data_IF_251358246436
#
_entry.id   IF_251358246436
#
_cell.length_a   1.000
_cell.length_b   1.000
_cell.length_c   1.000
_cell.angle_alpha   90.00
_cell.angle_beta   90.00
_cell.angle_gamma   90.00
#
_symmetry.space_group_name_H-M   'P 1'
#
loop_
_entity.id
_entity.type
_entity.pdbx_description
1 polymer ?
#
# COMPACT_ATOMS: atom_id res chain seq x y z
N UNK A 1 15.47 -6.47 -12.13
CA UNK A 1 16.10 -5.75 -12.65
C UNK A 1 16.25 -4.85 -11.54
N UNK A 2 17.38 -3.73 -11.46
CA UNK A 2 18.24 -3.36 -10.24
C UNK A 2 16.93 -1.90 -9.57
N UNK A 3 15.83 -2.09 -8.98
CA UNK A 3 15.21 -1.12 -8.39
C UNK A 3 16.05 -0.17 -7.10
N UNK A 4 16.75 -0.38 -6.63
CA UNK A 4 17.67 0.06 -5.46
C UNK A 4 18.03 1.62 -6.79
N UNK A 5 18.77 1.49 -7.92
CA UNK A 5 18.76 2.70 -8.64
C UNK A 5 17.36 3.26 -8.65
N UNK A 6 17.70 4.42 -8.03
CA UNK A 6 16.59 5.13 -7.22
C UNK A 6 16.07 6.11 -8.92
N UNK A 7 17.04 6.33 -10.00
CA UNK A 7 16.57 7.34 -10.70
C UNK A 7 15.89 6.56 -11.90
N UNK A 8 16.23 5.25 -12.25
CA UNK A 8 15.58 4.33 -12.52
C UNK A 8 13.85 3.74 -12.07
N UNK A 9 13.69 3.49 -10.85
CA UNK A 9 12.87 3.46 -9.95
C UNK A 9 11.43 4.60 -9.90
N UNK A 10 12.24 5.79 -10.03
CA UNK A 10 11.45 7.28 -10.35
C UNK A 10 10.84 7.60 -11.92
N UNK A 11 11.57 6.90 -12.56
CA UNK A 11 11.25 7.20 -14.57
C UNK A 11 10.45 6.00 -14.61
N UNK A 12 10.09 5.28 -13.95
CA UNK A 12 9.29 4.25 -14.29
C UNK A 12 8.23 4.78 -13.55
N UNK A 13 7.65 5.11 -12.62
CA UNK A 13 6.40 6.05 -11.62
C UNK A 13 6.02 6.83 -12.61
N UNK A 14 7.05 7.60 -13.15
CA UNK A 14 6.54 8.77 -14.01
C UNK A 14 6.27 8.42 -14.98
N UNK A 15 6.95 7.25 -15.89
CA UNK A 15 6.20 6.53 -17.26
C UNK A 15 4.59 6.20 -16.48
N UNK A 16 4.68 5.25 -15.68
CA UNK A 16 3.18 4.82 -15.39
C UNK A 16 2.72 5.65 -15.11
N UNK A 17 2.42 6.58 -14.39
CA UNK A 17 1.70 8.23 -14.15
C UNK A 17 1.04 8.46 -15.73
N UNK A 18 2.82 9.16 -16.34
CA UNK A 18 2.28 9.01 -17.53
C UNK A 18 1.33 8.76 -18.66
N UNK A 19 1.62 7.72 -18.93
CA UNK A 19 0.45 6.36 -19.37
C UNK A 19 -0.51 6.53 -18.94
N UNK A 20 -0.52 6.73 -18.03
CA UNK A 20 -2.00 6.43 -16.86
C UNK A 20 -2.85 8.16 -17.52
N UNK A 21 -2.17 8.93 -17.20
CA UNK A 21 -2.62 10.13 -17.91
C UNK A 21 -3.16 10.57 -19.28
N UNK A 22 -2.42 9.89 -20.54
CA UNK A 22 -2.33 9.91 -21.56
C UNK A 22 -3.73 9.06 -22.20
N UNK A 23 -4.05 7.88 -21.40
CA UNK A 23 -5.08 6.61 -21.89
C UNK A 23 -6.00 7.55 -20.67
N UNK A 24 -6.36 8.45 -19.67
CA UNK A 24 -7.76 9.13 -19.29
C UNK A 24 -7.86 10.37 -20.41
N UNK A 25 -7.07 10.87 -20.87
CA UNK A 25 -7.66 12.25 -21.80
C UNK A 25 -7.68 11.51 -23.27
N UNK A 26 -7.05 10.09 -23.65
CA UNK A 26 -8.08 9.95 -25.02
C UNK A 26 -9.25 9.11 -24.68
N UNK A 27 -9.54 8.50 -23.94
CA UNK A 27 -11.07 8.38 -23.53
C UNK A 27 -11.57 9.64 -23.92
N UNK A 28 -11.09 10.54 -23.51
CA UNK A 28 -12.02 11.70 -22.65
C UNK A 28 -12.53 12.27 -24.69
N UNK A 29 -11.04 12.45 -25.16
CA UNK A 29 -11.35 12.82 -26.63
C UNK A 29 -11.94 12.16 -27.39
N UNK A 30 -12.03 10.86 -27.26
CA UNK A 30 -12.80 9.66 -27.99
C UNK A 30 -14.72 10.14 -27.81
N UNK A 31 -14.93 10.52 -26.43
CA UNK A 31 -16.08 11.12 -26.31
C UNK A 31 -16.17 12.30 -26.81
N UNK A 32 -15.46 13.14 -26.93
CA UNK A 32 -15.77 14.50 -27.49
C UNK A 32 -15.67 14.14 -29.06
N UNK A 33 -14.93 14.15 -29.62
CA UNK A 33 -14.86 13.61 -31.22
C UNK A 33 -15.82 12.35 -31.49
N UNK A 34 -16.79 11.43 -30.99
CA UNK A 34 -18.01 10.78 -31.10
C UNK A 34 -18.98 11.96 -30.93
N UNK A 35 -19.25 12.77 -29.87
CA UNK A 35 -19.88 13.44 -30.01
C UNK A 35 -20.46 14.59 -31.20
N UNK A 36 -19.17 14.82 -31.54
CA UNK A 36 -19.10 15.71 -32.73
C UNK A 36 -19.12 15.00 -33.98
N UNK A 37 -19.37 13.61 -33.74
CA UNK A 37 -19.07 13.09 -35.32
C UNK A 37 -18.49 12.36 -36.05
N UNK A 38 -17.04 12.63 -35.46
CA UNK A 38 -15.79 12.43 -36.09
C UNK A 38 -15.58 11.43 -35.31
N UNK A 39 -16.83 9.73 -36.01
CA UNK A 39 -16.61 7.98 -35.73
C UNK A 39 -15.20 7.62 -35.95
N UNK A 40 -14.64 7.89 -37.11
CA UNK A 40 -12.89 7.18 -36.98
C UNK A 40 -12.19 7.52 -36.05
N UNK A 41 -12.46 8.93 -36.01
CA UNK A 41 -11.23 9.68 -34.79
C UNK A 41 -11.41 9.21 -33.48
N UNK A 42 -12.76 8.73 -33.22
CA UNK A 42 -13.32 8.86 -31.83
C UNK A 42 -12.69 7.36 -31.45
N UNK A 43 -12.84 6.38 -32.85
CA UNK A 43 -11.97 4.72 -33.01
C UNK A 43 -10.42 5.10 -32.19
N UNK A 44 -9.67 5.26 -33.47
CA UNK A 44 -8.39 5.58 -32.98
C UNK A 44 -8.44 6.55 -31.68
N UNK A 45 -8.62 7.62 -31.27
CA UNK A 45 -8.46 7.84 -29.69
C UNK A 45 -8.85 6.59 -28.87
N UNK A 46 -9.92 5.68 -28.94
CA UNK A 46 -9.95 4.47 -27.88
C UNK A 46 -8.94 4.00 -28.04
N UNK A 47 -8.33 3.08 -29.41
CA UNK A 47 -7.77 2.37 -29.85
C UNK A 47 -6.49 2.75 -29.11
N UNK A 48 -6.01 3.84 -29.36
CA UNK A 48 -4.84 4.40 -28.79
C UNK A 48 -4.54 4.54 -27.24
N UNK A 49 -5.67 4.46 -26.87
CA UNK A 49 -5.69 4.85 -25.41
C UNK A 49 -5.67 2.93 -24.56
N UNK A 50 -6.18 2.10 -25.60
CA UNK A 50 -5.86 0.86 -24.90
C UNK A 50 -4.90 0.40 -24.88
N UNK A 51 -3.85 1.34 -26.10
CA UNK A 51 -2.62 0.71 -26.25
C UNK A 51 -1.55 1.31 -24.57
N UNK A 52 -2.12 2.73 -24.47
CA UNK A 52 -1.09 3.36 -23.50
C UNK A 52 -2.06 2.51 -22.20
N UNK A 53 -2.68 1.61 -21.84
CA UNK A 53 -3.17 1.02 -20.30
C UNK A 53 -1.90 -0.29 -20.80
N UNK A 54 -2.16 -0.72 -21.81
CA UNK A 54 -0.47 -2.13 -21.92
C UNK A 54 0.62 -1.09 -21.91
N UNK A 55 1.35 -0.29 -22.22
CA UNK A 55 2.53 0.78 -21.60
C UNK A 55 2.31 0.35 -20.06
N UNK A 56 1.32 1.22 -19.56
CA UNK A 56 1.30 1.58 -18.14
C UNK A 56 1.51 0.31 -17.63
N UNK A 57 0.84 -0.97 -17.58
CA UNK A 57 0.72 -2.07 -17.18
C UNK A 57 1.73 -2.81 -17.66
N UNK A 58 2.97 -2.65 -18.30
CA UNK A 58 4.45 -2.93 -18.25
C UNK A 58 5.05 -2.03 -17.81
N UNK A 59 5.52 -0.99 -17.64
CA UNK A 59 5.75 -0.18 -16.21
C UNK A 59 5.14 -0.45 -14.98
N UNK A 60 4.06 -0.93 -15.03
CA UNK A 60 3.66 -1.31 -13.36
C UNK A 60 4.18 -3.04 -13.00
N UNK A 61 4.32 -3.66 -13.89
CA UNK A 61 4.80 -4.78 -13.89
C UNK A 61 6.48 -5.02 -13.57
N UNK A 62 7.12 -3.98 -13.95
CA UNK A 62 8.66 -3.43 -13.91
C UNK A 62 8.92 -2.78 -12.03
N UNK A 63 7.74 -2.16 -11.80
CA UNK A 63 7.58 -1.95 -10.54
C UNK A 63 7.35 -2.42 -9.32
N UNK A 64 6.26 -3.46 -10.25
CA UNK A 64 5.74 -4.80 -9.34
C UNK A 64 5.77 -6.13 -9.81
N UNK A 65 6.70 -6.74 -9.87
CA UNK A 65 7.54 -8.05 -10.84
C UNK A 65 7.00 -9.22 -10.17
N UNK A 66 6.51 -8.82 -8.42
CA UNK A 66 5.87 -9.94 -7.70
C UNK A 66 4.63 -10.12 -8.44
N UNK A 67 3.34 -8.85 -8.89
CA UNK A 67 1.99 -9.37 -8.89
C UNK A 67 2.12 -9.73 -10.09
N UNK A 68 3.38 -10.02 -11.44
CA UNK A 68 2.81 -10.41 -12.72
C UNK A 68 2.76 -12.02 -12.41
N UNK A 69 1.67 -12.35 -12.76
CA UNK A 69 1.41 -13.57 -13.08
C UNK A 69 1.02 -14.42 -14.51
N UNK A 70 2.07 -15.01 -14.94
CA UNK A 70 2.06 -15.46 -16.27
C UNK A 70 1.07 -16.62 -16.37
N UNK A 71 1.06 -17.25 -15.29
CA UNK A 71 0.64 -19.14 -15.68
C UNK A 71 -0.38 -19.33 -14.37
N UNK A 72 -1.49 -18.96 -14.08
CA UNK A 72 -2.01 -18.78 -13.19
C UNK A 72 -2.26 -20.35 -12.37
N UNK A 73 -2.57 -21.25 -12.79
CA UNK A 73 -2.35 -23.28 -13.15
C UNK A 73 -1.13 -23.13 -12.33
N UNK A 74 -0.40 -22.96 -12.34
CA UNK A 74 0.89 -23.13 -11.84
C UNK A 74 1.38 -22.43 -10.62
N UNK A 75 0.36 -22.03 -9.98
CA UNK A 75 0.51 -20.83 -8.73
C UNK A 75 -0.56 -21.78 -7.55
N UNK A 76 0.28 -22.23 -6.21
CA UNK A 76 -0.68 -22.68 -5.13
C UNK A 76 -1.24 -21.71 -4.96
N UNK A 77 -2.47 -22.30 -3.85
CA UNK A 77 -3.48 -21.26 -3.64
C UNK A 77 -2.85 -20.37 -2.41
N UNK A 78 -1.71 -20.76 -1.39
CA UNK A 78 -1.19 -19.59 -1.06
C UNK A 78 -0.26 -18.76 -1.21
N UNK A 79 0.13 -18.81 -2.91
CA UNK A 79 0.68 -17.96 -3.81
C UNK A 79 -0.74 -16.91 -4.33
N UNK A 80 -1.15 -17.27 -4.96
CA UNK A 80 -2.20 -16.92 -5.00
C UNK A 80 -2.84 -15.49 -4.24
N UNK A 81 -3.16 -15.98 -2.84
CA UNK A 81 -3.40 -15.41 -2.00
C UNK A 81 -2.42 -14.34 -1.40
N UNK A 82 -1.18 -14.73 -1.47
CA UNK A 82 -0.18 -13.86 -1.46
C UNK A 82 -0.51 -12.62 -2.28
N UNK A 83 -0.39 -12.30 -3.72
CA UNK A 83 -0.25 -12.12 -4.63
C UNK A 83 -1.91 -10.89 -4.24
N UNK A 84 -2.62 -11.70 -4.25
CA UNK A 84 -3.80 -10.78 -4.06
C UNK A 84 -4.15 -10.12 -2.61
N UNK A 85 -2.81 -10.24 -1.72
CA UNK A 85 -3.19 -9.50 -0.77
C UNK A 85 -1.94 -8.49 -0.89
N UNK A 86 -1.24 -9.19 -1.61
CA UNK A 86 -0.34 -7.46 -2.14
C UNK A 86 -1.35 -6.51 -2.54
N UNK A 87 -2.30 -6.86 -4.17
CA UNK A 87 -3.05 -6.08 -4.94
C UNK A 87 -3.81 -4.92 -3.54
N UNK A 88 -4.36 -5.58 -2.86
CA UNK A 88 -5.21 -5.08 -1.73
C UNK A 88 -4.49 -4.40 -0.63
N UNK A 89 -3.16 -4.55 -0.48
CA UNK A 89 -2.21 -3.85 0.23
C UNK A 89 -2.28 -2.15 -0.38
N UNK A 90 -1.41 -2.53 -1.61
CA UNK A 90 -1.09 -1.27 -2.52
C UNK A 90 -2.53 -0.60 -2.82
N UNK A 91 -3.70 -1.18 -3.15
CA UNK A 91 -4.87 -0.08 -3.13
C UNK A 91 -5.55 0.18 -1.76
N UNK A 92 -5.00 -0.09 -0.31
CA UNK A 92 -4.84 0.64 1.15
C UNK A 92 -4.05 1.68 0.99
N UNK A 93 -2.86 1.14 0.68
CA UNK A 93 -1.75 1.93 1.05
C UNK A 93 -1.83 3.16 -0.14
N UNK A 94 -2.52 3.18 -1.44
CA UNK A 94 -2.45 4.31 -2.39
C UNK A 94 -3.88 5.38 -1.70
N UNK A 95 -5.14 4.48 -0.98
CA UNK A 95 -6.13 5.09 -0.89
C UNK A 95 -5.83 6.06 0.56
N UNK A 96 -5.00 5.27 1.55
CA UNK A 96 -4.42 6.12 2.45
C UNK A 96 -3.60 7.40 2.47
N UNK A 97 -2.51 7.21 1.37
CA UNK A 97 -2.06 8.25 1.71
C UNK A 97 -2.77 9.37 0.71
N UNK A 98 -3.99 9.10 -0.09
CA UNK A 98 -4.99 10.01 -0.70
C UNK A 98 -5.56 11.32 0.74
N UNK A 99 -6.25 10.06 1.14
CA UNK A 99 -7.24 11.03 2.51
C UNK A 99 -6.33 11.57 3.47
N UNK A 100 -5.13 11.10 4.21
CA UNK A 100 -4.13 11.80 5.29
C UNK A 100 -3.52 12.78 4.74
N UNK A 101 -2.81 12.57 3.30
CA UNK A 101 -1.30 13.72 2.90
C UNK A 101 -1.88 13.96 2.03
N UNK A 102 -2.42 13.59 0.24
CA UNK A 102 -2.29 13.94 -0.71
C UNK A 102 -3.37 15.36 -1.17
N UNK A 103 -4.72 14.51 -0.68
CA UNK A 103 -6.12 15.66 -0.73
C UNK A 103 -6.17 16.36 0.38
N UNK A 104 -5.65 16.51 1.22
CA UNK A 104 -5.40 17.28 2.51
C UNK A 104 -4.70 18.61 2.21
N UNK A 105 -3.28 18.32 2.05
CA UNK A 105 -2.49 19.15 1.51
C UNK A 105 -2.93 19.69 0.14
N UNK A 106 -3.49 19.40 -0.90
CA UNK A 106 -3.92 20.09 -2.04
C UNK A 106 -5.09 21.20 -1.39
N UNK A 107 -5.80 20.49 -0.23
CA UNK A 107 -7.03 21.56 0.18
C UNK A 107 -6.49 22.63 0.65
N UNK A 108 -5.38 22.64 1.22
CA UNK A 108 -4.91 23.81 2.25
C UNK A 108 -3.91 24.90 1.21
N UNK A 109 -3.77 24.42 0.27
CA UNK A 109 -2.98 24.79 -0.81
C UNK A 109 -4.14 25.49 -1.68
N UNK A 110 -4.97 25.01 -1.98
CA UNK A 110 -6.20 25.89 -2.51
C UNK A 110 -6.70 27.12 -1.65
N UNK A 111 -6.91 26.60 -0.44
CA UNK A 111 -7.50 27.24 0.55
C UNK A 111 -6.23 29.19 0.10
N UNK A 112 -5.35 28.82 0.23
CA UNK A 112 -4.08 29.94 0.51
C UNK A 112 -4.21 30.26 -1.03
N UNK A 113 -4.44 29.45 -2.07
CA UNK A 113 -4.68 30.71 -3.53
C UNK A 113 -6.07 30.89 -3.68
N UNK A 114 -6.99 30.90 -2.44
CA UNK A 114 -8.58 31.35 -2.50
C UNK A 114 -9.18 30.65 -3.74
N UNK A 115 -8.63 29.34 -3.72
CA UNK A 115 -9.78 28.80 -4.82
C UNK A 115 -10.77 27.59 -4.41
N UNK A 116 -11.63 28.58 -3.60
CA UNK A 116 -12.76 27.51 -3.09
C UNK A 116 -13.57 26.23 -3.71
N UNK A 117 -13.75 26.24 -4.82
CA UNK A 117 -14.16 25.10 -5.69
C UNK A 117 -13.16 24.40 -5.61
N UNK A 118 -11.91 24.71 -5.55
CA UNK A 118 -10.80 23.29 -5.82
C UNK A 118 -10.74 23.03 -4.46
N UNK A 119 -10.48 24.12 -3.38
CA UNK A 119 -10.21 23.39 -2.55
C UNK A 119 -11.72 22.00 -1.70
N UNK A 120 -13.04 22.78 -2.18
CA UNK A 120 -14.11 22.14 -1.79
C UNK A 120 -13.88 20.68 -2.34
N UNK A 121 -13.70 20.59 -4.30
CA UNK A 121 -13.25 19.25 -4.30
C UNK A 121 -12.29 18.08 -3.81
N UNK A 122 -11.19 18.61 -3.24
CA UNK A 122 -10.40 18.10 -2.51
C UNK A 122 -10.71 17.03 -1.20
N UNK A 123 -11.39 18.50 -0.50
CA UNK A 123 -12.49 17.98 0.45
C UNK A 123 -12.60 16.74 0.77
N UNK A 124 -13.81 16.40 -0.88
CA UNK A 124 -15.09 15.92 -1.19
C UNK A 124 -14.08 14.16 -1.48
N UNK A 125 -12.96 14.40 -2.30
CA UNK A 125 -12.12 13.35 -2.69
C UNK A 125 -10.99 12.81 -1.02
N UNK A 126 -11.41 13.44 0.05
CA UNK A 126 -10.29 13.20 1.47
C UNK A 126 -12.02 11.99 1.55
N UNK A 127 -12.77 12.23 1.81
CA UNK A 127 -14.16 11.52 2.02
C UNK A 127 -14.25 10.23 1.41
N UNK A 128 -14.33 10.25 -0.08
CA UNK A 128 -14.23 9.65 -0.79
C UNK A 128 -13.28 8.34 -0.93
N UNK A 129 -11.90 8.70 -0.79
CA UNK A 129 -10.62 7.88 -0.54
C UNK A 129 -10.87 7.19 0.92
N UNK A 130 -11.08 7.69 2.02
CA UNK A 130 -11.49 7.59 3.20
C UNK A 130 -12.36 6.22 3.36
N UNK A 131 -13.88 5.87 2.74
CA UNK A 131 -14.48 5.52 2.41
C UNK A 131 -13.86 3.91 1.49
N UNK A 132 -13.43 4.17 0.52
CA UNK A 132 -12.46 2.98 -0.39
C UNK A 132 -11.68 2.55 0.79
N UNK A 133 -10.84 3.21 1.39
CA UNK A 133 -10.11 2.18 1.86
C UNK A 133 -10.61 1.46 2.81
N UNK A 134 -11.20 2.18 3.72
CA UNK A 134 -12.26 1.17 4.98
C UNK A 134 -13.09 -0.39 3.53
N UNK A 135 -13.54 -0.05 2.51
CA UNK A 135 -14.51 -1.25 1.95
C UNK A 135 -13.21 -2.02 1.66
N UNK A 136 -11.86 -1.61 1.17
CA UNK A 136 -10.67 -2.40 0.84
C UNK A 136 -10.23 -3.20 2.44
N UNK A 137 -10.14 -2.39 3.27
CA UNK A 137 -9.86 -3.32 5.07
C UNK A 137 -10.62 -4.54 5.16
N UNK A 138 -12.01 -4.02 4.74
CA UNK A 138 -13.17 -4.88 5.21
C UNK A 138 -13.17 -5.96 4.29
N UNK A 139 -12.64 -5.73 2.78
CA UNK A 139 -12.33 -6.66 1.96
C UNK A 139 -11.09 -7.90 2.29
N UNK A 140 -9.78 -7.04 3.01
CA UNK A 140 -8.92 -8.00 3.17
C UNK A 140 -9.35 -8.75 4.61
N UNK A 141 -10.03 -8.34 5.82
CA UNK A 141 -10.55 -8.72 6.70
C UNK A 141 -11.13 -10.20 6.01
N UNK A 142 -12.46 -10.16 5.70
CA UNK A 142 -12.91 -11.05 4.99
C UNK A 142 -12.30 -12.00 3.72
N UNK A 143 -11.17 -11.95 3.54
CA UNK A 143 -10.15 -12.68 2.68
C UNK A 143 -9.49 -13.45 3.62
N UNK A 144 -9.56 -13.20 4.98
CA UNK A 144 -8.72 -13.88 5.71
C UNK A 144 -7.41 -13.36 5.39
N UNK A 145 -6.88 -12.34 4.97
CA UNK A 145 -5.69 -11.76 4.69
C UNK A 145 -4.95 -10.92 5.43
N UNK A 146 -6.01 -10.46 6.60
CA UNK A 146 -5.59 -9.97 7.73
C UNK A 146 -4.91 -11.41 8.99
N UNK A 147 -5.82 -12.14 8.58
CA UNK A 147 -5.27 -13.66 9.44
C UNK A 147 -3.70 -13.70 9.57
N UNK A 148 -2.62 -13.28 9.05
CA UNK A 148 -1.54 -13.26 10.09
C UNK A 148 -1.08 -12.19 10.80
N UNK A 149 -1.62 -10.98 11.12
CA UNK A 149 -1.90 -10.48 12.66
C UNK A 149 -3.03 -11.31 13.52
N UNK A 150 -4.40 -11.62 12.89
CA UNK A 150 -5.09 -12.70 14.29
C UNK A 150 -4.52 -13.70 14.34
N UNK A 151 -3.67 -14.30 13.34
CA UNK A 151 -2.81 -15.32 13.83
C UNK A 151 -1.82 -14.88 15.10
N UNK A 152 -1.34 -14.29 14.51
CA UNK A 152 -0.26 -13.33 16.11
C UNK A 152 -1.06 -13.24 17.22
N UNK A 153 -2.45 -13.09 16.83
CA UNK A 153 -3.12 -12.73 18.23
C UNK A 153 -3.81 -13.98 19.06
N UNK A 154 -4.45 -14.87 18.16
CA UNK A 154 -4.48 -16.41 18.29
C UNK A 154 -3.91 -17.17 18.64
N UNK A 155 -2.44 -17.25 18.11
CA UNK A 155 -1.26 -17.73 19.20
C UNK A 155 -1.03 -17.23 20.44
N UNK A 156 -1.01 -15.71 20.80
CA UNK A 156 -1.04 -15.67 21.78
C UNK A 156 -1.91 -16.16 22.83
N UNK A 157 -3.22 -15.74 22.57
CA UNK A 157 -4.50 -16.46 23.24
C UNK A 157 -4.36 -18.21 23.42
N UNK A 158 -3.86 -19.05 22.42
CA UNK A 158 -3.85 -20.42 22.60
C UNK A 158 -2.35 -20.58 23.15
N UNK A 159 -1.60 -19.87 23.05
CA UNK A 159 0.08 -20.19 24.49
C UNK A 159 -0.67 -20.23 25.56
N UNK A 160 -1.47 -18.68 25.40
CA UNK A 160 -1.89 -18.01 27.00
C UNK A 160 -3.25 -19.16 28.17
N UNK A 161 -3.73 -19.53 27.02
CA UNK A 161 -4.62 -20.83 27.77
C UNK A 161 -4.04 -22.04 27.52
N UNK A 162 -2.71 -22.36 27.40
CA UNK A 162 -1.83 -24.03 27.21
C UNK A 162 -1.45 -23.55 28.65
N UNK A 163 -0.93 -22.24 29.25
CA UNK A 163 0.07 -21.50 29.95
C UNK A 163 -1.19 -22.05 31.29
N UNK A 164 -2.25 -21.43 31.20
CA UNK A 164 -3.22 -21.34 32.09
C UNK A 164 -3.29 -23.07 32.61
N UNK A 165 -3.59 -24.04 30.99
CA UNK A 165 -3.67 -25.14 31.17
C UNK A 165 -2.25 -26.09 32.29
N UNK A 166 -0.92 -25.17 32.43
CA UNK A 166 -0.15 -26.10 33.02
C UNK A 166 1.22 -26.23 32.13
N UNK A 167 1.16 -25.46 31.04
CA UNK A 167 2.33 -26.21 30.12
C UNK A 167 3.52 -24.69 30.55
N UNK A 168 4.66 -24.64 30.23
CA UNK A 168 5.31 -24.32 30.18
C UNK A 168 5.33 -23.47 29.02
N UNK A 169 5.70 -21.85 29.50
CA UNK A 169 5.51 -20.85 28.39
C UNK A 169 6.32 -20.96 27.08
N UNK A 170 6.03 -20.33 26.39
CA UNK A 170 6.79 -20.55 24.93
C UNK A 170 7.51 -19.57 24.92
N UNK A 171 9.27 -20.00 25.08
CA UNK A 171 10.33 -18.76 25.00
C UNK A 171 10.57 -18.07 23.77
N UNK A 172 9.82 -16.65 23.99
CA UNK A 172 10.41 -16.19 23.12
C UNK A 172 11.44 -15.38 23.26
N UNK A 173 12.00 -14.43 22.03
CA UNK A 173 13.22 -13.78 22.16
C UNK A 173 13.09 -12.55 21.33
N UNK A 174 13.23 -11.29 21.62
CA UNK A 174 13.50 -9.90 20.77
C UNK A 174 14.73 -10.73 20.17
N UNK A 175 15.26 -10.36 18.69
CA UNK A 175 15.67 -9.76 18.30
C UNK A 175 16.46 -8.74 18.73
N UNK A 176 17.79 -9.18 18.58
CA UNK A 176 18.86 -8.06 19.12
C UNK A 176 19.79 -7.38 18.54
N UNK A 177 19.92 -7.28 17.41
CA UNK A 177 20.49 -6.98 15.90
C UNK A 177 19.44 -5.65 15.69
N UNK A 178 20.00 -4.40 16.06
CA UNK A 178 18.96 -2.94 15.71
C UNK A 178 18.73 -2.86 14.31
N UNK A 179 19.60 -3.56 13.22
CA UNK A 179 19.67 -3.78 11.81
C UNK A 179 18.06 -4.39 11.21
N UNK A 180 17.98 -5.73 12.29
CA UNK A 180 17.22 -6.57 11.47
C UNK A 180 15.75 -6.90 12.76
N UNK A 181 15.87 -6.36 14.00
CA UNK A 181 14.79 -6.79 14.56
C UNK A 181 13.69 -5.67 14.59
N UNK A 182 12.61 -6.64 14.49
CA UNK A 182 11.12 -5.89 14.09
C UNK A 182 10.77 -5.59 15.28
N UNK A 183 9.48 -4.51 15.09
CA UNK A 183 8.81 -3.74 15.83
C UNK A 183 7.12 -4.16 15.61
N UNK A 184 6.80 -4.26 16.56
CA UNK A 184 5.08 -4.63 16.50
C UNK A 184 4.32 -3.08 17.03
N UNK A 185 3.44 -2.35 16.37
CA UNK A 185 2.72 -1.64 16.82
C UNK A 185 1.43 -2.10 18.13
N UNK A 186 1.31 -1.67 19.42
CA UNK A 186 0.57 -2.33 20.18
C UNK A 186 -1.30 -2.13 19.82
N UNK A 187 -1.28 -1.33 19.24
CA UNK A 187 -2.16 -0.83 18.85
C UNK A 187 -3.28 -1.29 17.60
N UNK A 188 -2.42 -1.48 16.55
CA UNK A 188 -3.24 -2.13 15.27
C UNK A 188 -2.38 -3.64 14.74
N UNK A 189 -0.83 -3.65 15.26
CA UNK A 189 -0.39 -5.00 15.80
C UNK A 189 0.50 -5.05 13.78
N UNK A 190 0.90 -3.31 13.10
CA UNK A 190 1.86 -3.49 12.50
C UNK A 190 3.22 -3.57 12.83
N UNK A 191 3.87 -4.64 11.58
CA UNK A 191 4.94 -4.99 12.10
C UNK A 191 6.03 -4.01 11.52
N UNK A 192 6.84 -2.99 11.85
CA UNK A 192 8.18 -2.70 10.88
C UNK A 192 9.28 -3.06 11.32
N UNK A 193 9.84 -2.98 10.20
CA UNK A 193 11.07 -4.15 10.08
C UNK A 193 11.89 -3.22 8.99
N UNK A 194 12.94 -3.01 9.92
CA UNK A 194 14.09 -1.60 9.93
C UNK A 194 14.83 -2.47 8.33
N UNK A 195 14.24 -3.84 7.58
CA UNK A 195 15.13 -4.12 6.51
C UNK A 195 14.24 -3.50 5.52
N UNK A 196 13.13 -3.52 5.70
CA UNK A 196 12.42 -2.98 4.69
C UNK A 196 11.83 -1.13 5.17
N UNK A 197 12.11 -0.74 6.15
CA UNK A 197 11.86 0.62 6.42
C UNK A 197 9.94 0.82 6.17
N UNK A 198 10.40 2.45 6.54
CA UNK A 198 8.53 2.88 5.84
C UNK A 198 8.64 4.06 4.96
N UNK A 199 9.08 3.65 3.29
CA UNK A 199 9.56 4.80 2.09
C UNK A 199 7.96 5.43 2.48
N UNK A 200 6.99 5.04 2.51
CA UNK A 200 5.81 6.19 2.48
C UNK A 200 5.59 7.32 3.26
N UNK A 201 6.19 6.40 5.03
CA UNK A 201 6.02 7.56 5.57
C UNK A 201 7.72 8.62 5.91
N UNK A 202 8.68 7.84 4.93
CA UNK A 202 9.82 8.72 4.69
C UNK A 202 11.09 7.85 5.51
N UNK A 203 10.68 7.14 5.74
CA UNK A 203 11.83 6.03 6.40
C UNK A 203 12.46 4.75 5.30
N UNK A 204 13.69 5.04 5.01
CA UNK A 204 14.17 4.42 4.29
C UNK A 204 14.59 3.04 4.63
N UNK A 205 14.48 2.37 3.67
CA UNK A 205 15.02 1.17 3.81
C UNK A 205 16.27 0.77 4.77
N UNK A 206 16.43 0.08 5.44
CA UNK A 206 18.07 -0.40 6.66
C UNK A 206 17.60 0.61 7.78
N UNK A 207 16.82 1.40 7.65
CA UNK A 207 16.85 2.60 8.79
C UNK A 207 16.00 1.44 10.32
N UNK A 208 17.05 1.28 11.46
CA UNK A 208 16.83 0.65 12.62
C UNK A 208 15.45 1.53 13.45
N UNK A 209 15.06 0.79 13.77
CA UNK A 209 13.58 1.86 14.72
C UNK A 209 13.71 3.03 15.43
N UNK A 210 15.07 2.56 16.08
CA UNK A 210 15.53 3.46 17.37
C UNK A 210 16.14 5.25 16.02
N UNK A 211 16.18 4.93 14.99
CA UNK A 211 16.86 6.21 14.38
C UNK A 211 15.36 6.68 13.30
N UNK A 212 14.68 6.21 13.52
CA UNK A 212 13.49 6.99 12.99
C UNK A 212 12.83 7.73 14.35
N UNK A 213 12.30 9.51 13.22
CA UNK A 213 12.19 10.63 13.75
C UNK A 213 10.77 10.22 14.94
N UNK A 214 11.01 11.22 16.24
CA UNK A 214 10.02 10.71 17.22
C UNK A 214 8.56 11.05 17.04
N UNK A 215 8.00 12.01 15.26
CA UNK A 215 6.99 12.55 15.10
C UNK A 215 6.46 11.57 14.34
N UNK A 216 7.33 10.62 13.99
CA UNK A 216 6.56 9.33 12.97
C UNK A 216 5.44 8.77 13.43
N UNK A 217 4.22 8.51 12.90
CA UNK A 217 3.20 7.70 13.28
C UNK A 217 3.44 6.35 12.57
N UNK A 218 2.55 5.56 13.53
CA UNK A 218 2.16 4.33 12.57
C UNK A 218 1.26 4.82 11.39
N UNK A 219 2.08 4.40 10.17
CA UNK A 219 1.29 4.13 8.95
C UNK A 219 0.06 3.85 8.48
N UNK A 220 -0.68 2.97 9.38
CA UNK A 220 -1.78 1.65 9.80
C UNK A 220 -2.89 3.06 10.55
N UNK A 221 -2.84 3.20 11.63
CA UNK A 221 -3.56 3.63 13.01
C UNK A 221 -3.28 5.09 13.47
N UNK A 222 -1.89 5.66 13.07
CA UNK A 222 -1.89 7.20 13.22
C UNK A 222 -1.34 7.25 14.86
N UNK A 223 -0.76 5.70 16.00
CA UNK A 223 -0.42 5.75 16.53
C UNK A 223 1.09 6.13 16.62
N UNK A 224 1.69 6.89 18.06
CA UNK A 224 2.67 7.38 17.96
C UNK A 224 3.81 6.30 17.81
N UNK A 225 5.00 6.61 17.46
CA UNK A 225 6.28 5.46 17.66
C UNK A 225 6.47 4.91 19.30
N UNK A 226 5.93 5.45 20.10
CA UNK A 226 5.90 5.12 21.41
C UNK A 226 5.04 3.45 21.69
N UNK A 227 4.02 3.82 20.97
CA UNK A 227 2.78 2.61 20.77
C UNK A 227 3.72 1.25 20.69
N UNK A 228 4.69 1.36 19.95
CA UNK A 228 5.62 -0.09 19.50
C UNK A 228 6.55 -0.61 20.71
N UNK A 229 6.72 -1.71 20.28
CA UNK A 229 7.51 -2.96 21.22
C UNK A 229 8.08 -3.84 20.34
N UNK A 230 9.29 -4.02 21.05
CA UNK A 230 9.88 -5.24 20.16
C UNK A 230 9.17 -6.34 20.27
N UNK A 231 9.09 -6.69 18.69
CA UNK A 231 8.35 -8.05 18.49
C UNK A 231 9.60 -9.33 18.95
N UNK A 232 8.74 -9.99 19.77
CA UNK A 232 9.48 -11.30 20.32
C UNK A 232 8.86 -12.32 19.37
N UNK A 233 9.68 -12.85 18.31
CA UNK A 233 9.39 -14.05 17.83
C UNK A 233 9.93 -15.15 18.66
N UNK A 234 9.45 -16.45 18.30
CA UNK A 234 8.88 -17.84 19.26
C UNK A 234 10.50 -18.36 18.64
N UNK A 235 11.08 -18.75 19.73
CA UNK A 235 12.56 -19.69 19.55
C UNK A 235 12.02 -20.97 18.79
N UNK A 236 12.45 -21.47 17.60
CA UNK A 236 12.22 -22.86 16.96
C UNK A 236 13.01 -23.29 18.09
N UNK A 237 12.33 -24.88 18.09
CA UNK A 237 12.98 -25.88 18.72
C UNK A 237 13.96 -26.70 17.92
#
# INVERSE_FOLDING_TARGET
MDLSNFTTLQNLESAFGGESMANRKYLFFAEVARKLGFKDLAKLFKETADQETEHAFAHFKLLHPELAVENPEALTEEQKKEIVSRCLSLAIEGETYEYTTMYPEFAAAAQSDRDNPAAEEFLKQVQESTDHANTFREAAHRFGLLKFIENYHADRYSEALEELNGKEAATRVAGVDPATRKWICRQCSMIYDPIAGDPDSGIAPGTAFEDIPEDWNCPICGASKKTFKLLEEKVAA
#
